data_IF_461187473058
#
_entry.id   IF_461187473058
#
_cell.length_a   1.000
_cell.length_b   1.000
_cell.length_c   1.000
_cell.angle_alpha   90.00
_cell.angle_beta   90.00
_cell.angle_gamma   90.00
#
_symmetry.space_group_name_H-M   'P 1'
#
loop_
_entity.id
_entity.type
_entity.pdbx_description
1 polymer ?
#
# COMPACT_ATOMS: atom_id res chain seq x y z
N UNK A 1 14.44 -10.11 12.69
CA UNK A 1 13.32 -10.76 11.89
C UNK A 1 12.82 -9.89 10.86
N UNK A 2 12.56 -8.42 11.52
CA UNK A 2 11.70 -7.63 10.10
C UNK A 2 12.29 -7.99 8.32
N UNK A 3 13.91 -7.37 8.42
CA UNK A 3 14.16 -7.72 7.08
C UNK A 3 14.07 -8.42 6.19
N UNK A 4 13.72 -9.87 7.10
CA UNK A 4 13.65 -10.80 5.91
C UNK A 4 12.02 -11.12 5.50
N UNK A 5 11.21 -11.04 6.67
CA UNK A 5 9.54 -10.78 5.97
C UNK A 5 9.22 -9.43 4.92
N UNK A 6 10.11 -8.42 5.06
CA UNK A 6 9.95 -6.93 4.04
C UNK A 6 10.82 -7.81 2.50
N UNK A 7 12.02 -8.15 2.80
CA UNK A 7 12.24 -9.00 1.59
C UNK A 7 11.81 -9.57 0.91
N UNK A 8 11.35 -10.92 1.62
CA UNK A 8 10.12 -11.72 1.30
C UNK A 8 9.33 -11.10 0.64
N UNK A 9 8.71 -10.24 1.08
CA UNK A 9 7.34 -9.52 0.69
C UNK A 9 7.37 -8.60 -0.64
N UNK A 10 8.62 -8.07 -0.68
CA UNK A 10 8.96 -7.30 -1.63
C UNK A 10 9.59 -7.65 -2.90
N UNK A 11 10.07 -9.22 -2.81
CA UNK A 11 10.02 -10.46 -4.03
C UNK A 11 8.66 -10.97 -4.42
N UNK A 12 7.47 -11.17 -3.55
CA UNK A 12 6.50 -11.59 -3.80
C UNK A 12 5.62 -10.41 -4.24
N UNK A 13 5.56 -9.16 -3.81
CA UNK A 13 4.75 -7.97 -4.11
C UNK A 13 5.90 -7.93 -6.02
N UNK A 14 7.08 -7.95 -6.11
CA UNK A 14 7.65 -8.32 -7.89
C UNK A 14 7.29 -9.27 -8.55
N UNK A 15 7.09 -10.26 -7.83
CA UNK A 15 6.42 -11.18 -8.82
C UNK A 15 5.10 -11.39 -9.22
N UNK A 16 3.85 -11.32 -8.55
CA UNK A 16 2.41 -10.99 -8.80
C UNK A 16 2.26 -10.04 -9.58
N UNK A 17 3.06 -8.78 -9.29
CA UNK A 17 2.93 -7.48 -10.46
C UNK A 17 2.28 -7.10 -11.60
N UNK A 18 2.48 -8.22 -12.08
CA UNK A 18 1.34 -8.18 -13.67
C UNK A 18 0.52 -8.88 -13.30
N UNK A 19 0.24 -9.51 -12.60
CA UNK A 19 -0.58 -10.35 -12.26
C UNK A 19 -2.28 -9.49 -11.66
N UNK A 20 -1.83 -8.60 -10.72
CA UNK A 20 -2.87 -7.48 -9.94
C UNK A 20 -2.71 -5.99 -10.44
N UNK A 21 -2.07 -5.73 -11.48
CA UNK A 21 -1.66 -4.29 -12.44
C UNK A 21 -2.26 -4.55 -13.54
N UNK A 22 -3.11 -3.73 -13.82
CA UNK A 22 -4.15 -3.62 -15.02
C UNK A 22 -2.40 -2.69 -16.36
N UNK A 23 -2.10 -3.32 -16.98
CA UNK A 23 -0.93 -2.30 -17.63
C UNK A 23 -1.40 -1.50 -18.57
N UNK A 24 -2.77 -1.17 -18.81
CA UNK A 24 -2.94 0.02 -19.65
C UNK A 24 -3.09 1.33 -18.81
N UNK A 25 -3.18 0.67 -17.19
CA UNK A 25 -3.59 2.08 -16.25
C UNK A 25 -2.27 2.47 -15.78
N UNK A 26 -1.45 1.42 -15.39
CA UNK A 26 0.20 1.39 -15.37
C UNK A 26 0.59 2.48 -16.54
N UNK A 27 0.83 1.90 -17.53
CA UNK A 27 1.05 2.69 -18.80
C UNK A 27 0.41 4.44 -18.91
N UNK A 28 -0.70 4.25 -18.58
CA UNK A 28 -2.01 5.79 -18.47
C UNK A 28 -0.79 6.21 -17.56
N UNK A 29 -0.75 5.77 -16.15
CA UNK A 29 -0.40 6.75 -15.12
C UNK A 29 0.75 6.94 -15.36
N UNK A 30 1.87 6.24 -16.25
CA UNK A 30 3.31 6.69 -16.46
C UNK A 30 3.17 7.91 -17.92
N UNK A 31 2.33 7.84 -18.24
CA UNK A 31 2.05 9.04 -19.49
C UNK A 31 1.83 10.52 -18.59
N UNK A 32 0.70 9.91 -17.63
CA UNK A 32 -0.11 11.56 -17.17
C UNK A 32 1.27 11.90 -15.84
N UNK A 33 1.56 11.06 -15.30
CA UNK A 33 2.99 11.70 -14.64
C UNK A 33 4.42 12.53 -15.52
N UNK A 34 4.17 11.64 -16.56
CA UNK A 34 5.89 11.99 -17.16
C UNK A 34 5.27 13.48 -17.82
N UNK A 35 3.69 13.87 -18.49
CA UNK A 35 3.08 14.92 -19.13
C UNK A 35 3.11 16.12 -17.95
N UNK A 36 2.49 15.67 -17.07
CA UNK A 36 2.60 16.71 -15.71
C UNK A 36 3.71 17.35 -15.07
N UNK A 37 4.72 16.39 -15.29
CA UNK A 37 5.92 16.72 -15.02
C UNK A 37 6.60 17.83 -15.91
N UNK A 38 6.63 17.62 -17.39
CA UNK A 38 6.68 18.16 -18.60
C UNK A 38 6.51 19.45 -17.83
N UNK A 39 5.17 19.58 -18.08
CA UNK A 39 4.32 20.96 -17.96
C UNK A 39 4.59 21.98 -16.75
N UNK A 40 4.60 20.90 -15.53
CA UNK A 40 5.29 21.69 -14.41
C UNK A 40 6.51 22.49 -14.84
N UNK A 41 7.51 21.27 -14.86
CA UNK A 41 9.11 21.94 -15.62
C UNK A 41 9.23 23.04 -16.81
N UNK A 42 8.15 22.99 -17.68
CA UNK A 42 8.20 24.62 -18.60
C UNK A 42 7.58 25.47 -17.87
N UNK A 43 6.78 24.94 -17.05
CA UNK A 43 5.93 26.76 -16.15
C UNK A 43 6.83 26.87 -15.27
N UNK A 44 7.98 26.41 -14.47
CA UNK A 44 9.06 26.72 -13.64
C UNK A 44 10.08 27.62 -14.76
N UNK A 45 10.51 26.60 -16.06
CA UNK A 45 11.44 27.64 -16.65
C UNK A 45 10.62 28.84 -17.41
N UNK A 46 9.55 29.28 -17.96
CA UNK A 46 8.94 30.03 -18.30
C UNK A 46 9.10 30.94 -17.22
N UNK A 47 8.49 30.68 -16.21
CA UNK A 47 8.54 31.71 -14.87
C UNK A 47 10.30 32.34 -14.26
N UNK A 48 10.98 31.29 -14.27
CA UNK A 48 12.22 31.46 -14.47
C UNK A 48 12.69 32.94 -15.16
N UNK A 49 12.82 32.66 -16.70
CA UNK A 49 12.88 33.65 -17.68
C UNK A 49 12.04 34.79 -17.38
N UNK A 50 10.80 34.93 -17.09
CA UNK A 50 9.79 36.20 -16.61
C UNK A 50 10.35 36.62 -16.00
N UNK A 51 10.52 35.86 -14.79
CA UNK A 51 10.53 37.03 -12.91
C UNK A 51 12.04 36.60 -12.54
N UNK A 52 12.44 35.99 -12.74
CA UNK A 52 14.53 36.36 -13.17
C UNK A 52 15.02 35.33 -13.62
N UNK A 53 16.40 35.38 -14.27
CA UNK A 53 17.62 35.64 -13.81
C UNK A 53 18.10 36.82 -14.83
N UNK A 54 19.05 38.05 -13.89
CA UNK A 54 19.54 39.11 -14.51
C UNK A 54 21.28 38.46 -14.71
N UNK A 55 21.72 37.43 -14.46
CA UNK A 55 23.13 37.05 -14.69
C UNK A 55 22.97 35.31 -15.00
N UNK A 56 21.97 34.77 -16.02
CA UNK A 56 22.20 33.52 -17.10
C UNK A 56 21.87 32.25 -15.81
N UNK A 57 21.53 31.48 -16.62
CA UNK A 57 20.76 30.18 -16.15
C UNK A 57 22.23 29.47 -15.70
N UNK A 58 22.41 28.77 -14.14
CA UNK A 58 23.40 27.95 -13.65
C UNK A 58 22.76 26.43 -14.19
N UNK A 59 23.54 25.59 -14.45
CA UNK A 59 23.11 24.54 -14.51
C UNK A 59 22.68 23.68 -13.06
N UNK A 60 22.72 24.37 -11.81
CA UNK A 60 22.32 23.73 -11.03
C UNK A 60 20.79 23.90 -10.97
N UNK A 61 20.80 25.22 -11.30
CA UNK A 61 18.83 25.27 -11.35
C UNK A 61 18.14 24.68 -12.44
N UNK A 62 18.71 24.62 -13.60
CA UNK A 62 18.16 23.37 -14.53
C UNK A 62 18.27 21.96 -14.01
N UNK A 63 18.79 21.37 -12.88
CA UNK A 63 18.75 20.28 -12.29
C UNK A 63 17.79 20.50 -11.26
N UNK A 64 17.70 21.18 -10.70
CA UNK A 64 16.74 21.80 -9.37
C UNK A 64 15.44 21.58 -9.88
N UNK A 65 14.82 22.61 -11.22
CA UNK A 65 13.70 22.18 -11.91
C UNK A 65 13.33 20.83 -12.66
N UNK A 66 14.51 20.33 -12.78
CA UNK A 66 14.06 19.03 -13.48
C UNK A 66 13.57 18.23 -12.10
N UNK A 67 14.26 18.21 -10.69
CA UNK A 67 14.02 17.47 -9.54
C UNK A 67 12.61 18.02 -9.41
N UNK A 68 12.18 19.10 -9.02
CA UNK A 68 10.72 19.55 -8.50
C UNK A 68 9.79 19.01 -9.75
N UNK A 69 10.12 19.30 -11.14
CA UNK A 69 9.12 18.81 -12.07
C UNK A 69 8.79 17.33 -11.68
N UNK A 70 9.67 16.44 -11.82
CA UNK A 70 9.98 15.02 -11.33
C UNK A 70 8.80 14.63 -10.09
N UNK A 71 9.93 15.28 -8.89
CA UNK A 71 8.64 15.63 -7.80
C UNK A 71 7.11 15.38 -7.72
N UNK A 72 6.81 16.28 -8.52
CA UNK A 72 5.28 16.45 -8.80
C UNK A 72 4.45 15.45 -9.74
N UNK A 73 5.48 15.02 -10.62
CA UNK A 73 4.99 13.90 -11.48
C UNK A 73 5.06 12.66 -11.07
N UNK A 74 5.76 12.28 -10.11
CA UNK A 74 5.75 11.73 -8.91
C UNK A 74 5.03 11.60 -7.64
N UNK A 75 4.11 12.30 -7.71
CA UNK A 75 2.86 12.56 -6.60
C UNK A 75 1.88 12.64 -7.18
N UNK A 76 1.33 13.14 -8.47
CA UNK A 76 0.85 13.05 -9.66
C UNK A 76 0.38 11.37 -9.56
N UNK A 77 1.73 10.43 -9.96
CA UNK A 77 1.43 9.28 -10.09
C UNK A 77 1.09 8.31 -9.15
N UNK A 78 1.20 9.44 -7.50
CA UNK A 78 0.47 7.99 -6.54
C UNK A 78 -0.77 8.07 -6.42
N UNK A 79 -2.09 9.10 -7.13
CA UNK A 79 -3.24 9.15 -7.23
C UNK A 79 -3.50 8.48 -8.21
N UNK A 80 -3.06 8.48 -8.99
CA UNK A 80 -3.84 7.64 -10.31
C UNK A 80 -4.00 6.14 -9.90
N UNK A 81 -5.29 5.36 -10.22
CA UNK A 81 -5.50 4.14 -9.70
C UNK A 81 -4.43 3.00 -11.21
N UNK A 82 -3.84 2.10 -10.36
CA UNK A 82 -3.21 1.22 -11.41
C UNK A 82 -3.79 -0.51 -11.53
N UNK A 83 -5.36 -0.16 -10.34
CA UNK A 83 -5.94 -1.16 -10.92
C UNK A 83 -6.99 -1.92 -11.07
N UNK A 84 -7.86 -2.31 -10.96
CA UNK A 84 -9.22 -2.61 -11.27
C UNK A 84 -10.12 -2.64 -10.24
N UNK A 85 -10.94 -1.58 -9.81
CA UNK A 85 -11.51 -1.67 -8.57
C UNK A 85 -12.97 -2.72 -8.36
N UNK A 86 -13.65 -2.89 -9.33
CA UNK A 86 -14.14 -4.17 -9.06
C UNK A 86 -13.25 -5.47 -9.29
N UNK A 87 -12.07 -5.67 -9.47
CA UNK A 87 -11.54 -6.91 -9.12
C UNK A 87 -11.17 -7.10 -7.89
N UNK A 88 -10.74 -5.66 -7.02
CA UNK A 88 -10.38 -5.44 -5.74
C UNK A 88 -11.31 -5.57 -4.51
N UNK A 89 -12.64 -5.20 -4.96
CA UNK A 89 -13.53 -5.08 -4.46
C UNK A 89 -14.21 -6.55 -3.95
N UNK A 90 -13.81 -7.39 -4.96
CA UNK A 90 -14.06 -9.15 -4.88
C UNK A 90 -13.14 -9.65 -4.21
N UNK A 91 -11.71 -9.17 -4.30
CA UNK A 91 -10.97 -9.67 -3.43
C UNK A 91 -11.12 -9.43 -1.60
N UNK A 92 -11.26 -8.41 -1.45
CA UNK A 92 -11.96 -7.57 0.13
C UNK A 92 -12.86 -8.00 0.78
N UNK A 93 -14.02 -8.86 0.16
CA UNK A 93 -15.13 -9.23 0.82
C UNK A 93 -14.69 -9.85 2.12
N UNK A 94 -15.39 -9.65 3.33
CA UNK A 94 -15.27 -9.62 4.64
C UNK A 94 -15.81 -10.98 4.75
N UNK A 95 -15.72 -12.25 5.62
CA UNK A 95 -16.26 -13.22 5.98
C UNK A 95 -17.48 -12.47 7.42
N UNK A 96 -18.40 -12.98 6.95
CA UNK A 96 -19.65 -12.50 7.63
C UNK A 96 -19.58 -13.96 8.31
N UNK A 97 -19.23 -13.80 9.95
CA UNK A 97 -19.05 -14.98 10.71
C UNK A 97 -19.03 -14.72 11.78
N UNK A 98 -18.47 -15.41 12.90
CA UNK A 98 -18.19 -15.15 13.97
C UNK A 98 -16.68 -14.29 14.25
N UNK A 99 -17.24 -13.15 14.85
CA UNK A 99 -16.11 -12.12 15.38
C UNK A 99 -14.66 -12.67 15.88
N UNK A 100 -14.68 -13.43 16.54
CA UNK A 100 -14.13 -13.81 17.75
C UNK A 100 -13.34 -15.14 16.60
N UNK A 101 -13.63 -16.04 15.78
CA UNK A 101 -12.88 -16.55 14.77
C UNK A 101 -12.10 -15.38 13.99
N UNK A 102 -12.87 -14.74 13.61
CA UNK A 102 -12.29 -13.31 12.24
C UNK A 102 -11.04 -12.52 13.21
N UNK A 103 -11.22 -12.70 14.35
CA UNK A 103 -9.87 -11.79 15.31
C UNK A 103 -8.60 -13.04 15.40
N UNK A 104 -9.25 -14.35 16.01
CA UNK A 104 -8.06 -15.50 16.09
C UNK A 104 -7.02 -15.37 14.87
N UNK A 105 -8.32 -15.40 13.38
CA UNK A 105 -7.50 -15.98 11.96
C UNK A 105 -7.19 -14.06 11.71
N UNK A 106 -7.20 -13.43 11.81
CA UNK A 106 -6.22 -11.59 11.84
C UNK A 106 -5.20 -12.03 12.75
N UNK A 107 -4.82 -12.65 14.02
CA UNK A 107 -3.85 -12.74 14.56
C UNK A 107 -2.71 -13.59 14.05
N UNK A 108 -3.24 -14.61 13.47
CA UNK A 108 -2.30 -15.29 12.10
C UNK A 108 -1.25 -14.51 11.15
N UNK A 109 -1.93 -12.96 11.12
CA UNK A 109 -0.78 -12.48 10.02
C UNK A 109 -0.40 -11.08 10.74
N UNK A 110 0.20 -11.37 12.25
CA UNK A 110 0.85 -10.64 13.26
C UNK A 110 2.07 -11.08 13.12
N UNK A 111 3.20 -9.95 13.44
CA UNK A 111 4.59 -10.35 13.60
C UNK A 111 4.88 -11.22 14.23
N UNK A 112 4.14 -11.95 15.33
CA UNK A 112 4.55 -13.02 16.07
C UNK A 112 3.18 -14.30 16.37
N UNK A 113 2.86 -14.55 15.17
CA UNK A 113 1.68 -15.35 15.18
C UNK A 113 1.04 -16.27 16.17
N UNK A 114 0.21 -16.64 16.90
CA UNK A 114 0.09 -17.69 17.46
C UNK A 114 0.10 -19.26 16.81
N UNK A 115 0.25 -20.07 17.37
CA UNK A 115 0.03 -21.65 16.91
C UNK A 115 -1.46 -22.10 16.43
N UNK A 116 -1.22 -22.16 15.28
CA UNK A 116 -2.60 -22.15 14.05
C UNK A 116 -3.27 -23.64 14.28
N UNK A 117 -4.20 -23.12 14.42
CA UNK A 117 -5.38 -24.37 14.51
C UNK A 117 -5.74 -25.46 13.26
N UNK A 118 -5.83 -26.22 12.83
CA UNK A 118 -6.46 -27.37 11.80
C UNK A 118 -7.32 -26.33 11.11
N UNK A 119 -8.45 -26.48 12.34
CA UNK A 119 -9.84 -25.63 11.94
C UNK A 119 -9.74 -24.61 10.96
N UNK A 120 -8.44 -23.87 11.81
CA UNK A 120 -8.53 -22.53 10.92
C UNK A 120 -7.49 -22.20 9.59
N UNK A 121 -7.07 -23.63 8.97
CA UNK A 121 -6.02 -23.15 8.02
C UNK A 121 -6.77 -22.92 6.99
N UNK A 122 -8.07 -23.78 5.82
CA UNK A 122 -8.18 -23.23 4.78
C UNK A 122 -8.70 -21.88 4.99
N UNK A 123 -9.42 -21.11 5.81
CA UNK A 123 -9.68 -19.60 6.21
C UNK A 123 -8.41 -19.13 6.00
N UNK A 124 -7.36 -19.12 6.87
CA UNK A 124 -5.85 -18.72 6.73
C UNK A 124 -5.51 -18.89 5.19
N UNK A 125 -5.64 -19.57 4.72
CA UNK A 125 -5.00 -20.00 3.10
C UNK A 125 -6.03 -18.89 2.35
N UNK A 126 -7.07 -18.74 2.08
CA UNK A 126 -8.47 -18.22 1.55
C UNK A 126 -7.76 -16.29 1.57
N UNK A 127 -7.74 -15.90 3.42
CA UNK A 127 -7.03 -14.99 3.85
C UNK A 127 -6.15 -14.63 3.31
N UNK A 128 -4.72 -15.19 3.27
CA UNK A 128 -3.85 -14.99 2.58
C UNK A 128 -3.85 -14.62 0.73
N UNK A 129 -4.77 -15.55 0.65
CA UNK A 129 -4.89 -15.04 -1.02
C UNK A 129 -5.46 -13.59 -1.42
N UNK A 130 -6.32 -13.57 -0.72
CA UNK A 130 -7.06 -12.13 -0.51
C UNK A 130 -6.11 -11.31 -0.11
N UNK A 131 -5.62 -11.17 0.36
CA UNK A 131 -4.57 -10.16 1.13
C UNK A 131 -3.46 -9.60 -0.17
N UNK A 132 -2.83 -10.79 -1.10
CA UNK A 132 -1.61 -10.44 -1.86
C UNK A 132 -2.13 -9.51 -2.35
N UNK A 133 -3.54 -9.29 -3.28
CA UNK A 133 -3.57 -8.29 -4.29
C UNK A 133 -3.93 -6.66 -4.14
N UNK A 134 -4.83 -6.76 -2.89
CA UNK A 134 -4.63 -5.40 -2.40
C UNK A 134 -3.20 -4.55 -1.96
N UNK A 135 -2.41 -5.60 -1.44
CA UNK A 135 -1.00 -5.14 -0.80
C UNK A 135 0.39 -5.44 -1.97
N UNK A 136 0.13 -5.81 -3.37
CA UNK A 136 0.95 -5.41 -4.76
C UNK A 136 0.43 -4.12 -4.73
N UNK A 137 -1.29 -3.24 -4.92
CA UNK A 137 -1.65 -2.34 -5.51
C UNK A 137 -0.97 -1.40 -4.86
N UNK A 138 -1.47 -1.37 -3.09
CA UNK A 138 -1.09 -0.46 -2.21
C UNK A 138 0.48 -0.27 -2.64
N UNK A 139 1.24 -1.02 -2.22
CA UNK A 139 2.89 -0.78 -2.63
C UNK A 139 3.11 -0.45 -3.70
N UNK A 140 2.39 -0.29 -4.97
CA UNK A 140 2.92 0.09 -6.57
C UNK A 140 2.08 1.36 -6.57
N UNK A 141 1.21 1.95 -5.53
CA UNK A 141 1.04 3.44 -5.73
C UNK A 141 1.44 3.95 -4.45
N UNK A 142 2.19 3.43 -3.42
CA UNK A 142 3.11 4.17 -2.51
C UNK A 142 4.63 4.34 -3.05
N UNK A 143 4.76 3.57 -3.46
CA UNK A 143 6.50 3.79 -3.74
C UNK A 143 6.71 5.18 -4.77
N UNK A 144 5.81 5.76 -5.17
CA UNK A 144 6.36 6.83 -5.83
C UNK A 144 6.28 8.06 -5.13
N UNK A 145 5.50 8.25 -4.01
CA UNK A 145 5.83 8.92 -2.81
C UNK A 145 6.83 9.44 -1.85
N UNK A 146 7.56 8.47 -1.76
CA UNK A 146 9.14 8.54 -1.48
C UNK A 146 10.06 9.31 -2.29
N UNK A 147 9.96 8.74 -3.68
CA UNK A 147 10.82 9.12 -4.47
C UNK A 147 10.34 11.12 -4.98
N UNK A 148 8.94 10.56 -5.07
CA UNK A 148 9.07 12.51 -5.15
C UNK A 148 9.55 13.63 -3.65
N UNK A 149 9.34 13.08 -2.87
CA UNK A 149 10.11 13.64 -1.52
C UNK A 149 11.61 13.70 -1.54
N UNK A 150 12.05 12.41 -2.06
CA UNK A 150 13.45 12.72 -2.22
C UNK A 150 14.23 13.61 -3.62
N UNK A 151 13.28 13.51 -4.38
CA UNK A 151 13.66 14.61 -5.90
C UNK A 151 13.21 16.06 -5.56
N UNK A 152 11.84 16.31 -4.46
CA UNK A 152 11.59 17.84 -4.01
C UNK A 152 12.88 17.87 -2.94
N UNK A 153 13.73 17.61 -2.25
CA UNK A 153 14.29 17.49 -1.69
C UNK A 153 15.97 17.68 -1.94
N UNK A 154 16.26 16.74 -3.02
CA UNK A 154 17.11 17.41 -3.65
C UNK A 154 17.51 18.47 -4.53
N UNK A 155 15.68 19.10 -5.19
CA UNK A 155 15.51 20.05 -6.06
C UNK A 155 16.04 20.93 -5.11
N UNK A 156 15.38 21.43 -3.65
CA UNK A 156 15.96 22.04 -2.50
C UNK A 156 16.95 22.76 -2.54
N UNK A 157 18.04 21.39 -2.30
CA UNK A 157 19.24 21.97 -1.88
C UNK A 157 19.91 22.13 -3.21
N UNK A 158 20.08 21.51 -4.61
CA UNK A 158 20.57 21.92 -5.88
C UNK A 158 20.55 23.63 -5.90
N UNK A 159 18.55 24.06 -5.66
CA UNK A 159 18.59 25.60 -5.46
C UNK A 159 19.14 26.53 -4.84
N UNK A 160 19.76 25.68 -3.95
CA UNK A 160 20.72 26.73 -2.98
C UNK A 160 19.15 27.39 -1.73
N UNK A 161 17.98 26.25 -2.05
CA UNK A 161 17.16 26.81 -0.74
C UNK A 161 17.64 26.72 0.43
N UNK A 162 18.17 25.41 1.16
CA UNK A 162 18.23 24.55 1.73
C UNK A 162 19.41 24.97 2.62
N UNK A 163 19.21 26.34 3.47
CA UNK A 163 20.28 27.10 4.32
C UNK A 163 19.72 26.88 5.42
N UNK A 164 20.95 26.65 6.75
CA UNK A 164 20.83 26.44 8.15
C UNK A 164 19.78 27.60 8.56
N UNK A 165 19.44 28.80 8.37
CA UNK A 165 18.40 29.68 8.73
C UNK A 165 16.87 29.34 7.80
N UNK A 166 16.64 28.16 6.93
CA UNK A 166 15.31 27.53 6.41
C UNK A 166 15.62 26.05 6.91
N UNK A 167 15.74 25.77 8.31
CA UNK A 167 15.44 24.28 8.42
C UNK A 167 14.62 23.83 8.30
N UNK A 168 13.50 24.58 7.99
CA UNK A 168 11.99 23.81 7.97
C UNK A 168 12.01 23.48 6.51
N UNK A 169 12.69 23.95 5.44
CA UNK A 169 12.40 23.64 3.92
C UNK A 169 13.93 22.23 3.78
N UNK A 170 14.84 22.90 4.76
CA UNK A 170 15.41 21.08 4.76
C UNK A 170 14.85 19.95 5.21
N UNK A 171 14.36 20.21 6.13
CA UNK A 171 14.10 18.68 7.13
C UNK A 171 12.70 18.35 6.88
N UNK A 172 11.52 19.43 6.47
CA UNK A 172 10.15 19.08 6.02
C UNK A 172 10.25 17.75 4.84
N UNK A 173 10.51 17.57 3.47
CA UNK A 173 10.84 16.81 2.42
C UNK A 173 11.07 15.23 3.38
N UNK A 174 12.73 15.13 3.81
CA UNK A 174 13.14 13.69 4.06
C UNK A 174 12.04 13.27 5.20
N UNK A 175 11.76 14.51 6.73
CA UNK A 175 10.49 13.76 7.63
C UNK A 175 9.11 13.29 6.96
N UNK A 176 8.10 13.86 5.81
CA UNK A 176 7.61 13.39 5.27
C UNK A 176 8.01 12.37 4.15
N UNK A 177 9.00 12.41 3.71
CA UNK A 177 9.13 10.92 2.64
C UNK A 177 9.33 9.33 3.69
N UNK A 178 9.58 9.77 4.83
CA UNK A 178 10.23 8.47 6.15
C UNK A 178 8.67 8.47 6.20
N UNK A 179 7.84 9.36 6.85
CA UNK A 179 6.47 9.17 7.26
C UNK A 179 5.45 8.34 6.37
N UNK A 180 5.51 9.09 5.06
CA UNK A 180 4.30 8.55 3.79
C UNK A 180 5.16 6.82 3.52
N UNK A 181 6.23 6.95 3.73
CA UNK A 181 6.78 5.45 3.60
C UNK A 181 6.42 4.25 4.21
N UNK A 182 6.20 4.67 5.07
CA UNK A 182 5.34 3.87 5.99
C UNK A 182 4.34 2.93 5.60
N UNK A 183 3.36 3.26 4.50
CA UNK A 183 2.49 2.60 3.97
C UNK A 183 2.90 1.77 2.98
N UNK A 184 3.76 2.40 2.05
CA UNK A 184 4.86 0.73 1.63
C UNK A 184 5.54 0.32 2.42
N UNK A 185 6.48 0.49 3.40
CA UNK A 185 6.70 -0.65 4.03
C UNK A 185 5.80 -1.88 5.00
N UNK A 186 4.11 -1.26 5.45
CA UNK A 186 2.73 -2.10 6.09
C UNK A 186 2.57 -2.55 4.71
N UNK A 187 2.22 -2.16 3.59
CA UNK A 187 1.75 -3.17 2.61
C UNK A 187 2.86 -3.98 1.99
N UNK A 188 4.13 -3.69 2.12
CA UNK A 188 5.41 -5.26 1.74
C UNK A 188 5.37 -5.87 2.45
N UNK A 189 5.43 -5.25 4.15
CA UNK A 189 5.28 -6.37 5.25
C UNK A 189 4.50 -7.07 5.46
N UNK A 190 3.21 -6.46 5.24
CA UNK A 190 1.71 -7.21 5.26
C UNK A 190 1.51 -8.52 3.97
N UNK A 191 2.26 -8.07 2.74
CA UNK A 191 2.51 -9.16 1.59
C UNK A 191 3.40 -10.63 2.18
N UNK A 192 4.51 -10.22 2.92
CA UNK A 192 5.46 -10.59 3.58
C UNK A 192 4.82 -12.09 4.70
N UNK A 193 3.93 -11.22 5.07
CA UNK A 193 3.63 -11.86 6.25
C UNK A 193 2.67 -12.58 6.09
N UNK A 194 1.45 -12.51 4.62
CA UNK A 194 0.30 -13.20 4.42
C UNK A 194 0.68 -14.44 3.28
N UNK A 195 1.97 -14.29 3.00
CA UNK A 195 2.88 -15.67 2.20
C UNK A 195 3.45 -16.44 3.01
N UNK A 196 3.86 -15.93 4.55
CA UNK A 196 4.51 -16.50 5.85
C UNK A 196 3.49 -17.62 6.61
N UNK A 197 2.21 -16.34 6.56
CA UNK A 197 0.93 -17.60 7.15
C UNK A 197 0.13 -18.69 6.24
N UNK A 198 0.18 -18.67 4.97
CA UNK A 198 0.13 -19.36 4.05
C UNK A 198 1.06 -20.52 3.52
N UNK A 199 2.56 -20.83 4.32
CA UNK A 199 3.15 -21.58 4.20
C UNK A 199 3.12 -22.51 5.18
N UNK A 200 2.39 -21.34 6.54
CA UNK A 200 2.04 -22.35 7.65
C UNK A 200 1.46 -23.40 8.00
N UNK A 201 -0.23 -22.70 7.20
CA UNK A 201 -1.20 -23.54 6.57
C UNK A 201 -1.32 -24.29 6.09
N UNK A 202 0.01 -24.57 4.67
CA UNK A 202 0.06 -25.46 3.84
C UNK A 202 0.65 -26.62 4.58
N UNK A 203 1.86 -26.29 5.31
CA UNK A 203 2.65 -27.34 6.65
C UNK A 203 1.63 -28.25 7.17
N UNK A 204 0.07 -27.45 7.64
CA UNK A 204 -0.77 -28.44 8.43
C UNK A 204 -1.18 -29.65 7.94
N UNK A 205 -1.24 -30.51 8.34
CA UNK A 205 -2.85 -31.60 7.53
C UNK A 205 -3.58 -30.89 7.32
N UNK A 206 -4.26 -31.68 6.04
CA UNK A 206 -6.03 -31.00 6.15
C UNK A 206 -7.11 -31.82 7.14
N UNK A 207 -7.69 -30.74 7.49
CA UNK A 207 -8.78 -31.02 8.30
C UNK A 207 -9.67 -31.98 8.45
N UNK A 208 -9.32 -33.16 8.89
CA UNK A 208 -9.94 -34.48 9.23
C UNK A 208 -11.87 -34.10 8.99
N UNK A 209 -11.72 -34.44 8.03
CA UNK A 209 -13.45 -34.47 7.84
C UNK A 209 -14.67 -34.49 8.67
N UNK A 210 -14.89 -33.32 9.41
CA UNK A 210 -15.97 -32.96 10.38
C UNK A 210 -17.13 -34.11 9.92
N UNK A 211 -17.33 -34.90 10.96
CA UNK A 211 -18.50 -35.47 11.44
C UNK A 211 -19.81 -34.51 11.16
N UNK A 212 -20.65 -34.50 10.12
CA UNK A 212 -22.17 -34.20 10.17
C UNK A 212 -22.10 -32.51 11.17
N UNK A 213 -22.42 -31.43 10.67
CA UNK A 213 -22.40 -30.63 12.20
C UNK A 213 -23.96 -31.22 12.43
N UNK A 214 -23.86 -31.80 13.65
CA UNK A 214 -25.33 -31.65 14.83
C UNK A 214 -26.04 -30.71 14.34
N UNK A 215 -27.07 -31.03 13.67
CA UNK A 215 -28.26 -30.19 13.71
C UNK A 215 -28.48 -29.06 14.47
N UNK A 216 -28.32 -27.91 13.79
CA UNK A 216 -28.61 -26.79 14.52
C UNK A 216 -30.07 -26.74 15.36
N UNK A 217 -30.67 -27.41 16.23
CA UNK A 217 -31.51 -26.67 16.98
C UNK A 217 -32.21 -25.53 16.98
N UNK A 218 -32.57 -25.49 14.96
CA UNK A 218 -33.70 -24.01 15.04
C UNK A 218 -34.48 -23.93 16.24
N UNK A 219 -34.50 -23.25 17.28
CA UNK A 219 -35.13 -23.49 18.50
C UNK A 219 -35.70 -21.77 18.35
N UNK A 220 -36.56 -21.41 17.65
CA UNK A 220 -36.90 -19.79 17.74
C UNK A 220 -37.97 -20.03 18.55
N UNK A 221 -37.60 -20.42 20.21
CA UNK A 221 -38.36 -19.77 21.05
C UNK A 221 -38.53 -18.75 22.27
N UNK A 222 -38.07 -18.00 21.49
CA UNK A 222 -37.76 -16.66 22.32
C UNK A 222 -39.29 -16.08 22.69
N UNK A 223 -39.63 -16.36 23.90
CA UNK A 223 -40.56 -15.72 24.75
C UNK A 223 -41.59 -15.27 24.40
N UNK A 224 -42.05 -16.19 24.98
CA UNK A 224 -43.82 -15.31 24.94
C UNK A 224 -44.17 -14.84 26.78
N UNK A 225 -43.67 -13.75 26.69
CA UNK A 225 -43.49 -12.98 27.41
C UNK A 225 -45.12 -12.37 27.72
N UNK A 226 -46.45 -12.91 27.98
CA UNK A 226 -47.08 -11.79 28.22
C UNK A 226 -47.02 -10.93 29.26
N UNK A 227 -47.63 -9.66 29.31
CA UNK A 227 -47.29 -9.00 30.21
C UNK A 227 -48.28 -9.20 31.04
N UNK A 228 -48.59 -8.75 31.98
CA UNK A 228 -49.36 -8.27 33.11
C UNK A 228 -51.01 -7.37 32.98
N UNK A 229 -51.72 -8.02 32.00
CA UNK A 229 -53.08 -7.25 31.31
C UNK A 229 -53.85 -7.97 30.40
N UNK A 230 -53.46 -9.23 30.25
CA UNK A 230 -54.67 -10.15 29.43
C UNK A 230 -54.83 -11.10 30.41
#
# INVERSE_FOLDING_TARGET
>A
MGNVTFARGWRLVRAHRSEFLDPAKVRRRTVVSGAVGVAVGTCIAIATLVWGVPEGVHPWDVLAMACFAGAVGCLTGSFMPVADRAALSRLSAQPRGDWRRSERIARQFEARPPAMLAEDRDEVLASAERAIGPAVVAASRTIWIPIGWLLAWAGLLLWGLATPDRLTLLLVPPVFGVLQSAAFIAAVTGAGRADAARQRAVALPPPSPRDTPLPRRADPSGSKVRLPGD
#
